data_IF_975452988117
#
_entry.id   IF_975452988117
#
_cell.length_a   1.000
_cell.length_b   1.000
_cell.length_c   1.000
_cell.angle_alpha   90.00
_cell.angle_beta   90.00
_cell.angle_gamma   90.00
#
_symmetry.space_group_name_H-M   'P 1'
#
loop_
_entity.id
_entity.type
_entity.pdbx_description
1 polymer ?
#
# COMPACT_ATOMS: atom_id res chain seq x y z
N UNK A 1 -12.43 10.86 -14.92
CA UNK A 1 -13.42 9.80 -14.80
C UNK A 1 -14.23 9.88 -14.17
N UNK A 2 -15.20 9.02 -14.82
CA UNK A 2 -16.44 8.80 -14.28
C UNK A 2 -16.85 7.17 -13.67
N UNK A 3 -17.67 6.92 -12.70
CA UNK A 3 -17.79 5.67 -12.20
C UNK A 3 -17.93 4.64 -13.06
N UNK A 4 -18.41 4.93 -13.84
CA UNK A 4 -19.02 3.82 -14.61
C UNK A 4 -17.71 3.47 -15.79
N UNK A 5 -17.04 4.40 -16.34
CA UNK A 5 -15.60 4.02 -17.25
C UNK A 5 -14.96 3.15 -15.96
N UNK A 6 -14.73 4.12 -14.62
CA UNK A 6 -13.11 2.96 -13.55
C UNK A 6 -14.08 2.29 -13.61
N UNK A 7 -15.37 1.45 -13.41
CA UNK A 7 -15.40 0.23 -12.94
C UNK A 7 -15.30 -0.73 -14.33
N UNK A 8 -15.23 -0.40 -15.72
CA UNK A 8 -15.31 -0.83 -16.92
C UNK A 8 -13.54 -0.87 -16.55
N UNK A 9 -12.47 -0.21 -16.57
CA UNK A 9 -11.26 -0.49 -16.48
C UNK A 9 -10.44 -1.19 -15.19
N UNK A 10 -11.35 -1.17 -14.10
CA UNK A 10 -10.97 -2.25 -13.15
C UNK A 10 -11.67 -3.68 -13.70
N UNK A 11 -12.62 -3.61 -14.32
CA UNK A 11 -12.72 -4.81 -14.93
C UNK A 11 -12.20 -5.76 -15.57
N UNK A 12 -11.35 -4.84 -16.60
CA UNK A 12 -10.36 -4.91 -18.04
C UNK A 12 -9.05 -5.21 -16.61
N UNK A 13 -8.85 -5.30 -15.76
CA UNK A 13 -7.54 -5.45 -15.17
C UNK A 13 -7.82 -6.60 -14.05
N UNK A 14 -8.50 -6.69 -13.41
CA UNK A 14 -8.49 -7.93 -12.69
C UNK A 14 -8.73 -9.43 -13.77
N UNK A 15 -8.75 -10.36 -12.87
CA UNK A 15 -8.72 -11.92 -13.39
C UNK A 15 -9.69 -12.25 -14.18
N UNK A 16 -9.91 -13.15 -15.24
CA UNK A 16 -11.27 -13.34 -15.60
C UNK A 16 -12.25 -13.87 -14.97
N UNK A 17 -11.66 -15.05 -13.52
CA UNK A 17 -12.34 -15.51 -12.94
C UNK A 17 -13.15 -14.55 -11.80
N UNK A 18 -12.45 -12.74 -11.61
CA UNK A 18 -12.98 -12.06 -10.82
C UNK A 18 -14.00 -11.42 -11.65
N UNK A 19 -15.04 -10.70 -10.61
CA UNK A 19 -16.21 -9.38 -11.22
C UNK A 19 -16.08 -8.78 -10.28
N UNK A 20 -15.56 -7.14 -10.85
CA UNK A 20 -15.85 -6.61 -10.23
C UNK A 20 -17.45 -5.48 -10.00
N UNK A 21 -17.79 -5.99 -8.37
CA UNK A 21 -19.18 -5.09 -8.02
C UNK A 21 -19.76 -4.24 -8.05
N UNK A 22 -20.98 -3.81 -8.48
CA UNK A 22 -21.84 -2.72 -8.89
C UNK A 22 -22.16 -2.04 -7.31
N UNK A 23 -22.58 -3.28 -6.36
CA UNK A 23 -22.91 -2.59 -5.00
C UNK A 23 -21.97 -2.01 -4.04
N UNK A 24 -22.09 -1.52 -3.30
CA UNK A 24 -21.14 -1.07 -2.31
C UNK A 24 -20.05 -0.24 -2.64
N UNK A 25 -20.08 0.48 -4.13
CA UNK A 25 -19.29 1.26 -4.59
C UNK A 25 -19.18 2.62 -3.81
N UNK A 26 -17.61 2.94 -3.61
CA UNK A 26 -17.64 4.24 -2.66
C UNK A 26 -16.92 5.11 -4.22
N UNK A 27 -17.65 6.20 -3.52
CA UNK A 27 -16.90 7.42 -4.95
C UNK A 27 -16.12 8.10 -3.74
N UNK A 28 -14.56 8.35 -4.29
CA UNK A 28 -13.87 8.96 -2.50
C UNK A 28 -12.77 10.40 -3.68
N UNK A 29 -12.68 11.45 -2.78
CA UNK A 29 -12.04 12.31 -3.48
C UNK A 29 -10.48 11.69 -4.60
N UNK A 30 -9.78 11.03 -4.58
CA UNK A 30 -8.68 10.63 -5.38
C UNK A 30 -9.23 9.47 -5.98
N UNK A 31 -10.50 8.63 -6.09
CA UNK A 31 -10.79 7.50 -6.91
C UNK A 31 -12.26 6.94 -6.69
N UNK A 32 -12.16 5.37 -7.07
CA UNK A 32 -13.33 4.80 -7.08
C UNK A 32 -12.57 3.14 -6.97
N UNK A 33 -13.70 3.36 -5.19
CA UNK A 33 -13.38 2.22 -4.58
C UNK A 33 -14.82 0.89 -5.35
N UNK A 34 -14.41 -0.39 -5.75
CA UNK A 34 -15.06 -1.25 -5.80
C UNK A 34 -14.61 -2.67 -5.53
N UNK A 35 -15.94 -3.44 -4.48
CA UNK A 35 -15.72 -4.69 -4.41
C UNK A 35 -15.79 -5.98 -5.31
N UNK A 36 -14.90 -6.56 -5.21
CA UNK A 36 -14.32 -7.68 -6.35
C UNK A 36 -15.17 -9.15 -5.12
N UNK A 37 -15.19 -9.77 -6.45
CA UNK A 37 -15.72 -11.26 -5.89
C UNK A 37 -15.26 -12.35 -6.81
N UNK A 38 -15.79 -13.48 -6.94
CA UNK A 38 -15.48 -14.77 -8.37
C UNK A 38 -16.93 -14.30 -8.86
N UNK A 39 -16.84 -14.93 -10.27
CA UNK A 39 -17.84 -14.93 -11.18
C UNK A 39 -18.62 -15.96 -10.30
N UNK A 40 -18.28 -17.05 -9.77
CA UNK A 40 -18.95 -18.55 -9.28
C UNK A 40 -19.51 -18.27 -7.87
N UNK A 41 -18.65 -17.40 -7.04
CA UNK A 41 -19.68 -17.42 -5.87
C UNK A 41 -20.97 -16.38 -6.23
N UNK A 42 -20.32 -15.09 -6.86
CA UNK A 42 -21.96 -14.25 -7.29
C UNK A 42 -23.04 -15.60 -8.16
N UNK A 43 -22.60 -16.27 -8.72
CA UNK A 43 -23.44 -17.49 -9.22
C UNK A 43 -24.31 -18.11 -8.35
N UNK A 44 -23.55 -18.86 -7.25
CA UNK A 44 -23.90 -19.77 -6.64
C UNK A 44 -24.21 -20.03 -5.09
N UNK A 45 -23.70 -18.36 -4.73
CA UNK A 45 -24.02 -18.24 -3.63
C UNK A 45 -22.86 -19.10 -2.39
N UNK A 46 -22.11 -19.71 -2.74
CA UNK A 46 -21.75 -20.64 -2.09
C UNK A 46 -20.15 -19.81 -1.22
N UNK A 47 -20.49 -19.98 0.26
CA UNK A 47 -19.34 -19.30 0.77
C UNK A 47 -17.51 -19.65 0.22
N UNK A 48 -17.46 -21.23 0.30
CA UNK A 48 -16.19 -21.65 -0.27
C UNK A 48 -16.24 -21.30 -1.95
N UNK A 49 -16.73 -20.64 -2.77
CA UNK A 49 -16.23 -19.81 -3.43
C UNK A 49 -16.17 -18.49 -3.55
N UNK A 50 -16.41 -17.71 -2.71
CA UNK A 50 -16.14 -16.20 -2.79
C UNK A 50 -14.23 -15.90 -2.38
N UNK A 51 -14.28 -15.02 -3.17
CA UNK A 51 -12.41 -14.21 -3.08
C UNK A 51 -11.95 -14.04 -2.29
N UNK A 52 -11.12 -14.84 -1.79
CA UNK A 52 -10.08 -14.98 -0.34
C UNK A 52 -8.84 -14.06 -0.95
N UNK A 53 -8.71 -13.18 -0.39
CA UNK A 53 -7.31 -12.52 0.10
C UNK A 53 -7.37 -11.08 -0.41
N UNK A 54 -8.50 -10.25 -1.30
CA UNK A 54 -8.97 -9.32 -1.89
C UNK A 54 -9.87 -8.35 -0.99
N UNK A 55 -9.70 -6.82 -0.36
CA UNK A 55 -10.46 -6.80 0.04
C UNK A 55 -11.27 -5.38 -1.03
N UNK A 56 -11.32 -6.05 -2.49
CA UNK A 56 -11.88 -4.87 -3.45
C UNK A 56 -10.75 -4.20 -4.57
N UNK A 57 -11.20 -3.44 -5.16
CA UNK A 57 -10.12 -2.69 -6.01
C UNK A 57 -10.52 -1.28 -6.01
N UNK A 58 -9.36 -0.40 -6.04
CA UNK A 58 -9.08 1.33 -6.15
C UNK A 58 -8.79 1.77 -7.75
N UNK A 59 -9.49 2.62 -8.06
CA UNK A 59 -9.24 3.07 -9.60
C UNK A 59 -8.89 4.72 -9.32
N UNK A 60 -7.67 4.97 -9.51
CA UNK A 60 -7.11 6.64 -9.35
C UNK A 60 -7.90 7.57 -10.36
N UNK A 61 -8.52 8.61 -10.04
CA UNK A 61 -9.53 9.33 -10.50
C UNK A 61 -8.74 10.13 -12.14
N UNK A 62 -7.50 10.42 -11.69
CA UNK A 62 -6.81 11.03 -12.63
C UNK A 62 -5.90 10.17 -13.42
N UNK A 63 -5.69 9.12 -12.89
CA UNK A 63 -4.36 8.65 -13.66
C UNK A 63 -5.21 7.45 -14.48
N UNK A 64 -6.22 6.95 -13.69
CA UNK A 64 -6.69 5.78 -14.13
C UNK A 64 -6.40 4.55 -13.77
N UNK A 65 -4.91 4.46 -13.00
CA UNK A 65 -4.24 3.54 -12.40
C UNK A 65 -5.38 2.80 -11.45
N UNK A 66 -5.16 1.38 -11.29
CA UNK A 66 -5.55 0.66 -10.62
C UNK A 66 -5.22 -0.21 -9.87
N UNK A 67 -5.33 -0.24 -8.31
CA UNK A 67 -4.94 -0.75 -7.43
C UNK A 67 -5.42 -2.22 -6.43
N UNK A 68 -5.14 -3.22 -6.43
CA UNK A 68 -5.84 -4.68 -6.02
C UNK A 68 -4.95 -4.07 -4.55
N UNK A 69 -6.44 -4.27 -3.45
CA UNK A 69 -6.14 -3.96 -2.39
C UNK A 69 -6.65 -5.00 -1.62
N UNK A 70 -5.20 -5.69 -0.70
CA UNK A 70 -5.46 -6.76 -0.01
C UNK A 70 -6.43 -6.85 1.36
N UNK A 71 -6.64 -8.65 1.91
CA UNK A 71 -7.54 -9.07 3.09
C UNK A 71 -6.41 -8.12 4.27
N UNK A 72 -5.48 -7.79 4.13
CA UNK A 72 -4.87 -7.47 5.86
C UNK A 72 -5.38 -6.61 6.77
N UNK A 73 -6.25 -5.39 5.65
CA UNK A 73 -6.82 -4.52 6.56
C UNK A 73 -8.25 -4.40 6.03
N UNK A 74 -9.46 -4.36 6.72
CA UNK A 74 -10.78 -3.91 6.17
C UNK A 74 -10.43 -2.33 5.25
N UNK A 75 -11.71 -2.08 4.43
CA UNK A 75 -11.68 -1.34 3.20
C UNK A 75 -11.42 0.24 4.14
N UNK A 76 -12.03 0.30 5.23
CA UNK A 76 -11.42 1.73 5.91
C UNK A 76 -10.39 2.03 6.03
N UNK A 77 -9.10 1.13 6.68
CA UNK A 77 -8.18 1.31 6.53
C UNK A 77 -7.22 1.86 5.09
N UNK A 78 -7.79 1.53 4.43
CA UNK A 78 -7.28 1.74 2.86
C UNK A 78 -7.88 2.53 2.67
N UNK A 79 -8.55 3.12 2.19
CA UNK A 79 -9.28 4.28 2.25
C UNK A 79 -8.74 5.87 2.52
N UNK A 80 -8.63 5.38 4.44
CA UNK A 80 -7.75 6.59 4.92
C UNK A 80 -6.24 6.38 4.67
N UNK A 81 -5.63 5.50 3.97
CA UNK A 81 -4.26 5.55 3.60
C UNK A 81 -4.23 6.22 2.21
N UNK A 82 -4.90 6.33 1.63
CA UNK A 82 -5.10 6.57 0.16
C UNK A 82 -5.42 8.27 0.74
N UNK A 83 -6.37 8.51 1.37
CA UNK A 83 -7.09 10.09 1.68
C UNK A 83 -5.42 10.40 2.23
N UNK A 84 -4.35 10.18 2.72
CA UNK A 84 -2.93 10.29 3.14
C UNK A 84 -1.66 10.51 2.48
N UNK A 85 -2.64 9.36 1.28
CA UNK A 85 -1.13 9.78 -0.14
C UNK A 85 -0.53 8.07 0.34
N UNK A 86 -0.67 7.64 1.55
CA UNK A 86 0.43 6.59 2.03
C UNK A 86 0.62 5.19 1.24
N UNK A 87 -0.10 5.19 -0.10
CA UNK A 87 -0.32 4.55 -1.28
C UNK A 87 1.60 4.79 -1.94
N UNK A 88 1.82 6.52 -1.90
CA UNK A 88 3.12 6.44 -2.66
C UNK A 88 3.94 6.07 -1.81
N UNK A 89 5.34 5.34 -2.30
CA UNK A 89 6.75 5.92 -1.89
C UNK A 89 6.71 6.84 -1.33
N UNK A 90 6.96 7.09 -0.21
CA UNK A 90 7.58 8.76 0.73
C UNK A 90 8.99 8.91 1.11
N UNK A 91 9.41 9.99 1.02
CA UNK A 91 10.46 10.37 1.40
C UNK A 91 10.56 10.89 3.36
N UNK A 92 10.71 10.18 4.08
CA UNK A 92 11.07 10.62 5.66
C UNK A 92 12.05 11.02 5.94
N UNK A 93 11.75 12.52 6.36
CA UNK A 93 13.36 13.19 6.96
C UNK A 93 12.96 13.58 8.35
N UNK A 94 14.13 13.06 8.80
CA UNK A 94 14.17 13.47 10.44
C UNK A 94 15.15 14.68 10.53
N UNK A 95 14.46 16.21 11.13
CA UNK A 95 15.10 17.56 11.19
C UNK A 95 15.54 17.68 12.40
N UNK A 96 15.01 17.07 13.43
CA UNK A 96 15.49 17.62 15.19
C UNK A 96 15.54 15.90 15.64
N UNK A 97 16.02 15.62 16.38
CA UNK A 97 15.69 14.63 17.18
C UNK A 97 16.01 15.14 18.63
N UNK A 98 15.56 14.64 20.26
CA UNK A 98 15.96 15.27 21.16
C UNK A 98 15.70 13.84 22.12
N UNK A 99 15.69 12.85 21.85
CA UNK A 99 15.96 11.36 22.43
C UNK A 99 15.99 10.57 21.58
N UNK A 100 17.33 10.22 21.12
CA UNK A 100 17.63 9.28 19.80
C UNK A 100 17.59 7.94 20.12
N UNK A 101 16.64 7.50 20.84
CA UNK A 101 16.78 5.96 21.50
C UNK A 101 14.95 5.97 21.18
N UNK A 102 14.56 6.92 21.46
CA UNK A 102 12.96 6.42 21.04
C UNK A 102 12.40 6.96 19.82
N UNK A 103 12.92 7.66 19.62
CA UNK A 103 12.99 8.52 18.42
C UNK A 103 13.94 6.91 16.84
N UNK A 104 14.37 6.33 17.45
CA UNK A 104 14.59 5.29 16.56
C UNK A 104 13.93 4.13 16.99
N UNK A 105 13.62 3.74 17.96
CA UNK A 105 12.66 2.94 18.51
C UNK A 105 10.68 3.00 17.63
N UNK A 106 10.62 4.52 17.47
CA UNK A 106 9.74 5.33 16.74
C UNK A 106 9.54 4.33 15.02
N UNK A 107 11.02 4.84 15.00
CA UNK A 107 11.16 4.67 13.13
C UNK A 107 11.22 3.22 12.78
N UNK A 108 11.85 2.48 13.81
CA UNK A 108 11.35 1.02 13.51
C UNK A 108 10.43 0.48 13.77
N UNK A 109 9.51 0.58 14.43
CA UNK A 109 8.04 0.32 14.26
C UNK A 109 7.59 0.41 12.71
N UNK A 110 8.06 1.95 12.11
CA UNK A 110 7.53 2.06 10.22
C UNK A 110 8.18 1.29 9.50
N UNK A 111 8.99 -0.07 9.98
CA UNK A 111 9.79 -1.15 8.91
C UNK A 111 10.26 -0.53 7.79
N UNK A 112 10.81 0.83 7.58
CA UNK A 112 11.47 1.61 6.82
C UNK A 112 12.28 0.41 6.04
N UNK A 113 12.55 0.71 4.81
CA UNK A 113 13.15 -0.68 4.09
C UNK A 113 14.69 0.13 3.08
N UNK A 114 15.93 -0.59 2.77
CA UNK A 114 16.79 0.00 2.25
C UNK A 114 16.72 -1.26 0.66
N UNK A 115 17.51 -1.23 0.00
CA UNK A 115 17.41 -1.84 -1.04
C UNK A 115 19.05 -1.94 -1.53
N UNK A 116 19.71 -3.16 -0.93
CA UNK A 116 21.51 -3.18 -1.41
C UNK A 116 21.40 -3.95 -2.94
N UNK A 117 22.37 -3.72 -3.78
CA UNK A 117 22.61 -4.45 -4.84
C UNK A 117 23.96 -5.58 -4.91
N UNK A 118 23.47 -6.44 -5.30
CA UNK A 118 24.10 -7.77 -4.64
C UNK A 118 24.55 -8.04 -6.41
N UNK A 119 25.56 -8.47 -6.64
CA UNK A 119 26.00 -9.33 -8.04
C UNK A 119 26.64 -10.44 -7.71
N UNK A 120 25.83 -11.30 -8.36
CA UNK A 120 26.02 -12.92 -8.04
C UNK A 120 25.48 -13.90 -9.39
N UNK A 121 26.22 -14.63 -9.94
CA UNK A 121 25.71 -15.07 -11.37
C UNK A 121 25.71 -14.37 -12.08
N UNK A 122 26.41 -13.20 -12.58
CA UNK A 122 26.40 -12.37 -13.83
C UNK A 122 25.15 -11.22 -13.39
N UNK A 123 24.09 -11.86 -12.56
CA UNK A 123 23.02 -10.73 -12.17
C UNK A 123 22.90 -9.91 -11.09
N UNK A 124 22.43 -8.82 -11.24
CA UNK A 124 21.87 -8.09 -10.08
C UNK A 124 21.06 -7.84 -9.73
N UNK A 125 20.95 -8.27 -7.93
CA UNK A 125 19.92 -8.54 -7.42
C UNK A 125 20.07 -7.38 -6.56
N UNK A 126 18.15 -7.01 -6.06
CA UNK A 126 18.06 -6.32 -5.18
C UNK A 126 17.39 -6.52 -3.77
N UNK A 127 18.07 -6.64 -3.06
CA UNK A 127 18.12 -7.12 -1.52
C UNK A 127 17.54 -5.87 -0.52
N UNK A 128 15.81 -5.97 -0.66
CA UNK A 128 15.70 -5.71 0.32
C UNK A 128 15.75 -5.73 1.73
N UNK A 129 16.33 -4.42 2.51
CA UNK A 129 16.74 -4.29 3.93
C UNK A 129 15.97 -3.40 4.68
N UNK A 130 15.96 -4.14 6.10
CA UNK A 130 15.24 -3.04 6.86
C UNK A 130 16.40 -2.33 7.93
N UNK A 131 15.65 -1.16 7.89
CA UNK A 131 16.44 -0.28 8.59
C UNK A 131 16.90 -0.49 10.28
N UNK A 132 17.37 -0.75 11.19
CA UNK A 132 17.79 -1.01 12.40
C UNK A 132 17.88 -0.11 13.50
N UNK A 133 17.36 -0.23 14.47
CA UNK A 133 17.65 1.26 15.47
C UNK A 133 18.73 1.68 15.74
N UNK A 134 20.12 0.78 14.99
CA UNK A 134 21.14 1.57 15.11
C UNK A 134 21.74 2.26 13.96
N UNK A 135 21.24 1.44 12.59
CA UNK A 135 21.50 2.42 11.55
C UNK A 135 20.46 4.02 11.44
N UNK A 136 19.29 4.06 12.13
CA UNK A 136 18.68 5.23 12.52
C UNK A 136 19.48 6.07 13.62
N UNK A 137 19.68 5.37 14.84
CA UNK A 137 20.60 6.66 15.79
C UNK A 137 21.85 6.83 14.92
N UNK A 138 22.64 5.94 14.24
CA UNK A 138 23.74 6.71 13.42
C UNK A 138 23.02 8.10 12.46
N UNK A 139 22.21 7.63 11.23
CA UNK A 139 21.74 8.39 10.84
C UNK A 139 21.14 10.10 11.33
N UNK A 140 21.00 9.96 12.95
CA UNK A 140 20.67 11.23 13.55
C UNK A 140 21.62 11.88 13.92
N UNK A 141 23.37 11.19 13.63
CA UNK A 141 24.48 12.11 13.79
C UNK A 141 24.55 13.15 12.75
N UNK A 142 24.10 13.06 11.34
CA UNK A 142 24.11 14.27 10.22
C UNK A 142 22.64 14.46 9.99
N UNK A 143 22.07 15.36 10.63
CA UNK A 143 20.56 16.12 10.59
C UNK A 143 20.90 17.04 9.37
N UNK A 144 19.61 17.00 8.23
CA UNK A 144 18.59 15.79 8.59
C UNK A 144 19.03 15.05 7.90
N UNK A 145 18.31 14.03 8.46
CA UNK A 145 18.52 12.67 7.39
C UNK A 145 17.42 11.98 6.79
N UNK A 146 17.61 12.02 5.57
CA UNK A 146 16.39 11.35 4.78
C UNK A 146 16.66 9.68 4.62
N UNK A 147 15.40 9.16 4.21
CA UNK A 147 14.98 8.02 4.47
C UNK A 147 14.20 7.95 2.87
N UNK A 148 14.49 7.64 1.59
CA UNK A 148 14.09 7.85 0.25
C UNK A 148 13.37 6.48 0.28
N UNK A 149 11.85 6.48 -0.80
CA UNK A 149 10.92 5.47 -1.19
C UNK A 149 10.39 4.38 -0.08
N UNK A 150 9.93 5.19 0.92
CA UNK A 150 9.37 4.09 2.43
C UNK A 150 7.73 4.18 1.66
N UNK A 151 7.09 2.48 2.21
CA UNK A 151 6.25 2.26 1.74
C UNK A 151 5.35 2.32 3.02
N UNK A 152 4.65 3.17 3.29
CA UNK A 152 4.02 3.70 4.94
C UNK A 152 2.74 3.18 4.90
N UNK A 153 1.84 2.59 4.21
CA UNK A 153 0.63 2.05 3.55
C UNK A 153 0.06 1.32 4.72
N UNK A 154 1.37 -0.07 5.21
CA UNK A 154 0.87 -1.01 6.16
C UNK A 154 1.24 -0.27 7.52
N UNK A 155 1.08 0.76 7.86
CA UNK A 155 1.70 1.88 9.24
C UNK A 155 1.05 3.00 9.56
N UNK A 156 -0.19 2.79 8.86
CA UNK A 156 -0.72 3.83 9.55
C UNK A 156 -1.13 3.95 10.81
N UNK A 157 -1.04 3.16 11.20
CA UNK A 157 -1.51 3.02 12.75
C UNK A 157 -0.55 3.50 13.66
N UNK A 158 1.14 3.14 13.08
CA UNK A 158 2.07 3.89 13.61
C UNK A 158 2.06 5.65 13.26
N UNK A 159 0.93 5.85 12.90
CA UNK A 159 1.38 7.36 12.09
C UNK A 159 0.21 8.53 12.87
N UNK A 160 -0.44 7.67 13.68
CA UNK A 160 -1.86 8.14 14.68
C UNK A 160 -1.17 9.05 16.02
#
# INVERSE_FOLDING_TARGET
MDAESARATAQQTVDDGIVVLKEHVRECPFGFYFPTDTVEHQRAGRIEDMLIGSCGVLVDRHSGEVHELGSVFDVEYWLEAYEKNLHLPHTVTVTKVFDRQRAADALCRLQMTYVILEEAHGDIWRIPKHYSSKDFRKAFDELPAAFDNQHLIFRLHELQ
#
